data_IF_996222178494
#
_entry.id   IF_996222178494
#
_cell.length_a   1.000
_cell.length_b   1.000
_cell.length_c   1.000
_cell.angle_alpha   90.00
_cell.angle_beta   90.00
_cell.angle_gamma   90.00
#
_symmetry.space_group_name_H-M   'P 1'
#
loop_
_entity.id
_entity.type
_entity.pdbx_description
1 polymer ?
#
# COMPACT_ATOMS: atom_id res chain seq x y z
N UNK A 1 23.38 1.48 -5.96
CA UNK A 1 22.15 1.14 -6.76
C UNK A 1 20.77 2.22 -7.00
N UNK A 2 20.34 3.09 -7.53
CA UNK A 2 20.18 4.21 -7.93
C UNK A 2 18.11 3.36 -7.43
N UNK A 3 17.39 3.77 -6.49
CA UNK A 3 16.35 3.46 -6.66
C UNK A 3 15.77 4.36 -7.57
N UNK A 4 15.60 4.28 -8.66
CA UNK A 4 15.10 4.95 -9.88
C UNK A 4 13.86 6.23 -9.77
N UNK A 5 14.38 7.16 -9.48
CA UNK A 5 13.79 8.12 -8.65
C UNK A 5 11.80 8.77 -8.84
N UNK A 6 11.12 7.22 -8.62
CA UNK A 6 9.61 7.29 -8.87
C UNK A 6 9.35 8.60 -8.47
N UNK A 7 9.36 9.75 -9.79
CA UNK A 7 8.46 10.96 -9.72
C UNK A 7 7.26 11.19 -8.76
N UNK A 8 7.28 12.04 -7.65
CA UNK A 8 6.20 12.35 -6.96
C UNK A 8 4.81 12.62 -7.70
N UNK A 9 4.99 13.08 -8.95
CA UNK A 9 3.57 12.68 -10.25
C UNK A 9 3.25 11.26 -10.33
N UNK A 10 4.05 10.43 -10.42
CA UNK A 10 4.22 8.95 -10.71
C UNK A 10 3.44 8.30 -8.94
N UNK A 11 3.65 8.29 -8.10
CA UNK A 11 3.33 8.22 -6.97
C UNK A 11 1.78 8.52 -6.66
N UNK A 12 1.46 10.03 -6.72
CA UNK A 12 0.36 10.31 -7.04
C UNK A 12 -0.57 9.80 -7.87
N UNK A 13 -0.47 9.05 -8.74
CA UNK A 13 -1.23 8.28 -9.58
C UNK A 13 -1.49 6.96 -8.90
N UNK A 14 -0.32 6.53 -8.53
CA UNK A 14 -0.50 5.23 -7.88
C UNK A 14 -1.23 4.77 -6.58
N UNK A 15 -0.71 6.09 -5.73
CA UNK A 15 -1.97 6.04 -4.61
C UNK A 15 -3.38 6.20 -4.81
N UNK A 16 -3.34 7.41 -5.72
CA UNK A 16 -5.23 7.60 -6.13
C UNK A 16 -6.04 6.55 -6.60
N UNK A 17 -5.04 5.43 -7.53
CA UNK A 17 -5.65 4.40 -7.76
C UNK A 17 -5.80 3.64 -6.67
N UNK A 18 -4.50 3.00 -6.21
CA UNK A 18 -4.62 2.01 -4.80
C UNK A 18 -5.61 2.46 -4.01
N UNK A 19 -5.66 3.16 -3.37
CA UNK A 19 -6.57 4.02 -2.36
C UNK A 19 -7.74 3.62 -2.72
N UNK A 20 -8.31 4.27 -4.11
CA UNK A 20 -9.87 3.90 -4.73
C UNK A 20 -10.33 2.45 -4.49
N UNK A 21 -9.28 1.75 -5.17
CA UNK A 21 -9.42 0.45 -5.37
C UNK A 21 -9.62 -0.92 -4.16
N UNK A 22 -8.60 -0.24 -3.43
CA UNK A 22 -8.61 -0.87 -2.26
C UNK A 22 -8.97 -0.27 -0.77
N UNK A 23 -9.88 0.57 -1.04
CA UNK A 23 -10.68 1.10 0.02
C UNK A 23 -11.12 0.24 0.88
N UNK A 24 -11.57 -1.16 0.75
CA UNK A 24 -12.49 -2.54 1.38
C UNK A 24 -11.07 -2.64 2.69
N UNK A 25 -9.98 -3.35 2.03
CA UNK A 25 -9.02 -3.24 2.47
C UNK A 25 -8.96 -3.02 3.81
N UNK A 26 -8.97 -1.28 3.80
CA UNK A 26 -8.91 -0.51 5.35
C UNK A 26 -9.43 -0.76 6.26
N UNK A 27 -10.80 -1.21 6.07
CA UNK A 27 -11.68 -1.79 6.75
C UNK A 27 -11.76 -3.68 7.18
N UNK A 28 -10.44 -4.05 6.64
CA UNK A 28 -10.45 -5.02 6.81
C UNK A 28 -11.43 -6.51 5.74
N UNK A 29 -11.90 -5.50 4.88
CA UNK A 29 -12.62 -6.73 3.65
C UNK A 29 -11.85 -7.18 2.59
N UNK A 30 -12.54 -7.88 1.92
CA UNK A 30 -11.57 -9.59 1.45
C UNK A 30 -11.13 -8.12 -0.02
N UNK A 31 -9.90 -8.09 -0.48
CA UNK A 31 -9.32 -6.99 -1.68
C UNK A 31 -10.21 -7.30 -3.18
N UNK A 32 -10.84 -6.73 -3.48
CA UNK A 32 -11.16 -7.01 -4.98
C UNK A 32 -10.20 -7.35 -5.56
N UNK A 33 -10.55 -7.74 -7.12
CA UNK A 33 -9.40 -8.77 -7.91
C UNK A 33 -8.86 -7.51 -8.45
N UNK A 34 -9.62 -6.52 -8.64
CA UNK A 34 -8.93 -4.92 -9.15
C UNK A 34 -8.01 -4.05 -8.17
N UNK A 35 -8.23 -4.16 -6.69
CA UNK A 35 -6.72 -4.37 -5.53
C UNK A 35 -5.88 -4.95 -5.64
N UNK A 36 -6.28 -6.13 -5.80
CA UNK A 36 -4.76 -7.29 -6.01
C UNK A 36 -3.73 -6.83 -6.69
N UNK A 37 -4.77 -6.61 -8.17
CA UNK A 37 -3.86 -6.42 -9.33
C UNK A 37 -3.17 -5.19 -9.27
N UNK A 38 -3.18 -3.87 -8.56
CA UNK A 38 -3.05 -2.88 -8.18
C UNK A 38 -1.74 -3.07 -7.30
N UNK A 39 -2.13 -4.04 -5.98
CA UNK A 39 -0.94 -4.12 -5.57
C UNK A 39 0.03 -4.74 -5.69
N UNK A 40 -0.02 -5.74 -6.30
CA UNK A 40 1.01 -6.35 -7.19
C UNK A 40 1.89 -5.52 -7.84
N UNK A 41 1.63 -3.92 -8.58
CA UNK A 41 1.81 -3.43 -9.29
C UNK A 41 2.68 -2.38 -9.01
N UNK A 42 1.94 -1.81 -7.82
CA UNK A 42 2.33 -0.96 -6.68
C UNK A 42 3.25 -1.01 -5.88
N UNK A 43 4.52 0.28 -6.58
CA UNK A 43 5.70 0.48 -5.21
C UNK A 43 5.28 0.96 -4.34
N UNK A 44 6.32 -0.13 -3.22
CA UNK A 44 5.50 0.23 -1.95
C UNK A 44 6.21 1.56 -1.19
N UNK A 45 7.24 2.42 -1.89
CA UNK A 45 7.87 3.48 -2.03
C UNK A 45 6.05 5.04 -1.75
N UNK A 46 5.79 4.82 -3.04
CA UNK A 46 4.74 5.36 -3.33
C UNK A 46 3.59 5.68 -2.04
N UNK A 47 3.38 4.40 -1.57
CA UNK A 47 2.13 4.50 -0.85
C UNK A 47 2.44 4.32 0.74
N UNK A 48 3.76 4.48 1.03
CA UNK A 48 4.58 5.42 2.07
C UNK A 48 3.52 6.38 2.95
N UNK A 49 3.78 7.50 2.21
CA UNK A 49 3.14 8.86 2.42
C UNK A 49 1.63 8.49 2.91
N UNK A 50 0.90 7.80 2.82
CA UNK A 50 -0.37 7.39 2.57
C UNK A 50 -0.78 6.83 4.14
N UNK A 51 0.08 6.34 4.19
CA UNK A 51 0.06 5.00 5.48
C UNK A 51 0.91 6.16 6.50
N UNK A 52 -0.21 6.83 7.19
CA UNK A 52 0.51 8.14 8.41
C UNK A 52 0.19 7.84 9.50
N UNK A 53 0.44 7.90 10.56
CA UNK A 53 0.15 7.35 12.09
C UNK A 53 -1.08 7.59 12.34
N UNK A 54 -1.81 8.37 11.68
CA UNK A 54 -3.64 8.81 12.00
C UNK A 54 -3.80 7.91 11.44
N UNK A 55 -3.51 7.05 10.15
CA UNK A 55 -4.35 6.24 9.26
C UNK A 55 -4.18 4.68 10.21
N UNK A 56 -2.80 4.50 10.70
CA UNK A 56 -2.38 3.56 11.25
C UNK A 56 -3.25 2.97 12.59
N UNK A 57 -3.39 4.12 13.66
CA UNK A 57 -4.26 4.35 14.50
C UNK A 57 -5.61 3.75 14.21
N UNK A 58 -6.12 3.90 13.01
CA UNK A 58 -7.62 3.62 12.49
C UNK A 58 -7.62 2.04 12.03
N UNK A 59 -7.16 1.45 11.36
CA UNK A 59 -6.81 0.45 10.68
C UNK A 59 -6.06 -0.62 11.32
N UNK A 60 -6.61 -1.86 11.15
CA UNK A 60 -5.44 -3.16 11.82
C UNK A 60 -4.44 -3.40 10.87
N UNK A 61 -3.58 -2.83 10.84
CA UNK A 61 -2.23 -3.37 10.36
C UNK A 61 -1.93 -4.71 9.82
N UNK A 62 -2.08 -5.47 10.43
CA UNK A 62 -1.31 -6.36 10.91
C UNK A 62 -2.31 -7.65 9.84
N UNK A 63 -4.25 -7.26 9.83
CA UNK A 63 -4.63 -7.77 8.78
C UNK A 63 -5.12 -6.89 7.32
N UNK A 64 -4.47 -5.98 7.29
CA UNK A 64 -4.35 -5.22 6.08
C UNK A 64 -3.26 -6.05 5.14
N UNK A 65 -1.60 -5.96 5.79
CA UNK A 65 -0.70 -6.98 5.68
C UNK A 65 -1.34 -8.51 5.07
N UNK A 66 -1.89 -9.16 5.77
CA UNK A 66 -2.58 -10.53 5.33
C UNK A 66 -3.49 -10.29 4.27
N UNK A 67 -4.10 -9.65 4.43
CA UNK A 67 -5.02 -9.51 3.30
C UNK A 67 -4.33 -9.38 1.89
N UNK A 68 -3.38 -7.72 1.91
CA UNK A 68 -2.08 -7.80 0.74
C UNK A 68 -1.21 -9.00 0.26
N UNK A 69 -0.65 -9.62 1.54
CA UNK A 69 0.08 -10.66 1.12
C UNK A 69 -0.56 -12.07 0.37
N UNK A 70 -2.56 -12.02 0.82
CA UNK A 70 -3.13 -13.00 0.16
C UNK A 70 -3.15 -12.69 -1.66
N UNK A 71 -3.11 -11.14 -1.67
CA UNK A 71 -3.17 -10.72 -3.50
C UNK A 71 -1.51 -11.26 -3.75
N UNK A 72 -0.68 -12.25 -3.31
CA UNK A 72 0.21 -12.29 -3.70
C UNK A 72 1.51 -11.57 -3.88
N UNK A 73 1.58 -10.48 -3.04
CA UNK A 73 2.12 -9.00 -2.46
C UNK A 73 3.44 -9.54 -1.30
N UNK A 74 4.78 -10.04 -1.47
CA UNK A 74 5.25 -9.89 -0.48
C UNK A 74 5.39 -8.74 0.66
N UNK A 75 5.17 -8.18 1.81
CA UNK A 75 5.47 -7.01 2.11
C UNK A 75 7.19 -7.25 3.11
N UNK A 76 8.10 -6.38 3.01
CA UNK A 76 9.09 -7.15 3.65
C UNK A 76 8.61 -6.72 5.25
N UNK A 77 9.53 -7.88 6.00
CA UNK A 77 9.38 -7.92 7.32
C UNK A 77 10.13 -6.62 8.25
N UNK A 78 9.71 -5.64 9.04
CA UNK A 78 10.11 -4.84 9.47
C UNK A 78 9.75 -4.14 8.46
N UNK A 79 9.67 -3.80 7.45
CA UNK A 79 9.16 -2.69 6.61
C UNK A 79 8.99 -1.18 7.13
N UNK A 80 9.33 -0.03 7.46
CA UNK A 80 9.05 1.36 8.11
C UNK A 80 9.00 1.91 6.58
N UNK A 81 7.45 2.75 6.86
CA UNK A 81 6.90 3.77 6.10
C UNK A 81 7.68 4.83 6.44
N UNK A 82 8.55 5.94 5.91
CA UNK A 82 8.92 7.02 6.61
C UNK A 82 9.82 6.84 6.84
N UNK A 83 11.51 6.71 6.00
CA UNK A 83 12.35 7.58 6.53
C UNK A 83 12.87 8.89 6.21
N UNK A 84 12.34 9.16 6.88
CA UNK A 84 12.60 11.07 6.82
C UNK A 84 11.84 11.75 8.11
#
# INVERSE_FOLDING_TARGET
>A
MESAKLSEAACKVERRIGINACKPVFYGKIPSPKCCEIVRVTHIECVCSVITPKLAALIDINRAIRLVEGCGRRVPRNYKCGSK
#
